data_IF_231049432076
#
_entry.id   IF_231049432076
#
_cell.length_a   1.000
_cell.length_b   1.000
_cell.length_c   1.000
_cell.angle_alpha   90.00
_cell.angle_beta   90.00
_cell.angle_gamma   90.00
#
_symmetry.space_group_name_H-M   'P 1'
#
loop_
_entity.id
_entity.type
_entity.pdbx_description
1 polymer ?
#
# COMPACT_ATOMS: atom_id res chain seq x y z
N UNK A 1 4.19 -4.03 60.96
CA UNK A 1 2.93 -4.01 60.10
C UNK A 1 3.29 -2.82 59.16
N UNK A 2 3.74 -3.68 57.56
CA UNK A 2 4.18 -2.92 56.18
C UNK A 2 3.27 -2.75 55.43
N UNK A 3 2.53 -1.16 55.48
CA UNK A 3 1.82 -1.01 54.43
C UNK A 3 2.42 -1.35 53.09
N UNK A 4 1.91 -2.42 52.06
CA UNK A 4 1.94 -2.80 50.69
C UNK A 4 2.08 -1.61 49.73
N UNK A 5 2.49 -1.14 49.27
CA UNK A 5 1.92 0.21 48.42
C UNK A 5 2.42 -0.23 47.03
N UNK A 6 1.07 -0.79 46.84
CA UNK A 6 -0.05 -0.71 45.37
C UNK A 6 0.92 0.63 44.40
N UNK A 7 1.30 0.14 43.53
CA UNK A 7 1.75 1.03 42.82
C UNK A 7 0.35 1.76 41.91
N UNK A 8 0.17 3.48 41.28
CA UNK A 8 -0.69 3.59 40.66
C UNK A 8 -0.91 3.51 39.57
N UNK A 9 -1.07 2.84 39.06
CA UNK A 9 -0.81 2.12 37.58
C UNK A 9 -2.34 2.27 36.69
N UNK A 10 -2.20 2.73 35.83
CA UNK A 10 -3.49 3.07 34.26
C UNK A 10 -2.76 1.75 33.82
N UNK A 11 -4.00 0.80 34.85
CA UNK A 11 -3.82 -0.75 33.76
C UNK A 11 -4.28 -0.69 32.48
N UNK A 12 -5.55 0.67 32.18
CA UNK A 12 -6.15 0.72 30.76
C UNK A 12 -5.27 1.60 29.67
N UNK A 13 -4.30 2.17 29.62
CA UNK A 13 -3.21 2.67 29.12
C UNK A 13 -2.59 1.31 28.79
N UNK A 14 -2.13 0.80 29.70
CA UNK A 14 -1.15 -0.45 29.45
C UNK A 14 -1.38 -1.43 28.73
N UNK A 15 -2.73 -1.95 28.71
CA UNK A 15 -3.54 -2.54 28.16
C UNK A 15 -3.66 -2.29 26.34
N UNK A 16 -4.22 -0.69 26.76
CA UNK A 16 -4.35 -0.37 25.20
C UNK A 16 -3.32 -0.29 24.17
N UNK A 17 -1.57 -0.49 24.92
CA UNK A 17 -0.88 -0.02 24.24
C UNK A 17 -0.15 -1.63 23.49
N UNK A 18 -0.57 -2.59 24.51
CA UNK A 18 -0.32 -3.90 23.76
C UNK A 18 -1.98 -4.59 23.29
N UNK A 19 -3.43 -3.61 23.01
CA UNK A 19 -4.25 -4.23 21.71
C UNK A 19 -3.76 -3.32 20.45
N UNK A 20 -3.26 -2.14 20.54
CA UNK A 20 -2.69 -1.12 19.10
C UNK A 20 -2.43 -2.10 18.35
N UNK A 21 -1.36 -2.76 18.49
CA UNK A 21 -0.51 -3.25 17.19
C UNK A 21 -1.67 -4.48 16.34
N UNK A 22 -2.64 -5.31 17.48
CA UNK A 22 -3.82 -6.29 16.78
C UNK A 22 -4.68 -5.54 16.51
N UNK A 23 -5.11 -4.08 16.25
CA UNK A 23 -6.27 -3.65 16.13
C UNK A 23 -5.91 -3.16 14.13
N UNK A 24 -6.90 -3.54 13.57
CA UNK A 24 -6.90 -3.35 12.06
C UNK A 24 -7.97 -1.67 11.84
N UNK A 25 -6.88 -0.66 11.02
CA UNK A 25 -7.34 0.19 10.72
C UNK A 25 -8.52 0.46 9.95
N UNK A 26 -8.34 -0.43 8.77
CA UNK A 26 -9.25 -0.46 7.59
C UNK A 26 -10.35 -0.81 7.63
N UNK A 27 -10.88 -1.14 8.52
CA UNK A 27 -12.19 -2.19 8.87
C UNK A 27 -13.21 -0.61 7.98
N UNK A 28 -14.33 -1.03 7.62
CA UNK A 28 -15.41 -0.68 7.09
C UNK A 28 -16.33 -0.10 8.37
N UNK A 29 -16.90 1.29 8.30
CA UNK A 29 -17.74 1.97 9.71
C UNK A 29 -19.17 0.92 9.23
N UNK A 30 -19.93 0.19 10.24
CA UNK A 30 -21.00 -0.77 9.87
C UNK A 30 -21.98 -0.86 10.85
N UNK A 31 -22.77 -0.53 11.29
CA UNK A 31 -23.77 -1.13 12.51
C UNK A 31 -24.23 -2.51 12.68
N UNK A 32 -25.57 -2.36 13.98
CA UNK A 32 -26.31 -3.45 13.91
C UNK A 32 -27.61 -3.02 12.70
N UNK A 33 -27.87 -4.16 11.74
CA UNK A 33 -28.99 -3.50 10.85
C UNK A 33 -28.36 -3.74 9.14
N UNK A 34 -27.25 -3.18 9.29
CA UNK A 34 -26.33 -3.26 8.03
C UNK A 34 -26.15 -4.99 7.35
N UNK A 35 -26.53 -4.65 5.89
CA UNK A 35 -26.21 -5.86 5.54
C UNK A 35 -24.84 -5.71 4.61
N UNK A 36 -24.18 -6.96 4.99
CA UNK A 36 -22.45 -6.96 4.65
C UNK A 36 -22.64 -8.26 4.34
N UNK A 37 -21.51 -8.61 2.96
CA UNK A 37 -20.76 -9.45 2.66
C UNK A 37 -19.17 -9.48 3.45
N UNK A 38 -19.11 -11.08 3.66
CA UNK A 38 -18.05 -10.77 4.54
C UNK A 38 -17.10 -11.89 3.97
N UNK A 39 -15.48 -11.30 3.44
CA UNK A 39 -15.16 -12.42 2.69
C UNK A 39 -13.92 -13.11 3.50
N UNK A 40 -14.07 -14.45 3.71
CA UNK A 40 -12.98 -15.33 5.00
C UNK A 40 -12.29 -16.74 4.16
N UNK A 41 -11.57 -16.39 4.24
CA UNK A 41 -9.94 -17.45 4.08
C UNK A 41 -10.53 -18.57 4.53
N UNK A 42 -10.56 -19.62 4.39
CA UNK A 42 -11.03 -20.79 4.72
C UNK A 42 -9.62 -21.80 4.17
N UNK A 43 -8.85 -22.39 4.92
CA UNK A 43 -8.12 -23.05 4.45
C UNK A 43 -8.61 -24.55 4.76
N UNK A 44 -8.74 -25.69 3.82
CA UNK A 44 -8.90 -26.73 4.28
C UNK A 44 -7.40 -27.44 3.52
N UNK A 45 -6.75 -28.41 4.32
CA UNK A 45 -5.46 -29.15 4.63
C UNK A 45 -4.65 -28.24 3.72
N UNK A 46 -4.17 -28.24 2.38
CA UNK A 46 -3.34 -27.51 1.50
C UNK A 46 -3.81 -26.62 0.68
N UNK A 47 -5.16 -26.79 0.53
CA UNK A 47 -5.90 -25.62 -0.47
C UNK A 47 -6.60 -24.83 0.72
N UNK A 48 -6.54 -23.39 -0.17
CA UNK A 48 -7.31 -21.87 0.41
C UNK A 48 -8.02 -21.31 -0.58
N UNK A 49 -9.48 -21.15 0.07
CA UNK A 49 -9.90 -20.43 -0.71
C UNK A 49 -10.96 -19.39 0.22
N UNK A 50 -11.47 -18.49 -0.81
CA UNK A 50 -12.16 -17.39 -0.13
C UNK A 50 -13.79 -17.64 -0.08
N UNK A 51 -14.68 -17.66 1.24
CA UNK A 51 -15.68 -18.22 0.94
C UNK A 51 -16.73 -16.52 1.66
N UNK A 52 -17.76 -16.25 0.47
CA UNK A 52 -18.36 -15.20 1.10
C UNK A 52 -19.56 -15.77 1.34
N UNK A 53 -19.84 -15.07 3.06
CA UNK A 53 -20.82 -15.14 3.83
C UNK A 53 -21.70 -13.61 4.04
N UNK A 54 -22.70 -13.58 3.45
CA UNK A 54 -23.63 -12.30 3.08
C UNK A 54 -25.27 -12.36 4.36
N UNK A 55 -24.96 -11.06 5.09
CA UNK A 55 -25.89 -11.12 5.87
C UNK A 55 -26.49 -10.12 6.15
N UNK A 56 -27.12 -10.03 7.28
CA UNK A 56 -27.32 -8.80 7.74
C UNK A 56 -26.75 -8.77 9.64
N UNK A 57 -25.76 -7.78 10.19
CA UNK A 57 -25.44 -7.89 11.21
C UNK A 57 -26.34 -8.10 12.22
N UNK A 58 -26.36 -8.73 13.42
CA UNK A 58 -27.58 -8.76 14.40
C UNK A 58 -26.80 -7.85 15.39
N UNK A 59 -25.53 -7.85 16.29
CA UNK A 59 -24.54 -7.52 16.83
C UNK A 59 -23.80 -7.24 16.56
N UNK A 60 -22.84 -6.05 17.34
CA UNK A 60 -21.66 -5.90 17.86
C UNK A 60 -21.03 -5.83 19.25
N UNK A 61 -19.90 -6.43 19.68
CA UNK A 61 -19.86 -7.30 20.76
C UNK A 61 -18.15 -6.36 20.78
N UNK A 62 -18.05 -6.13 21.99
CA UNK A 62 -16.37 -5.91 22.54
C UNK A 62 -16.08 -4.58 22.34
N UNK A 63 -14.40 -4.11 22.12
CA UNK A 63 -13.55 -3.27 22.04
C UNK A 63 -12.48 -3.67 21.67
N UNK A 64 -11.73 -2.61 20.94
CA UNK A 64 -10.01 -2.92 21.04
C UNK A 64 -9.94 -3.98 20.03
N UNK A 65 -9.00 -4.91 20.59
CA UNK A 65 -8.81 -6.43 19.58
C UNK A 65 -9.48 -6.76 19.80
N UNK A 66 -10.39 -7.24 20.74
CA UNK A 66 -11.88 -8.43 21.05
C UNK A 66 -12.89 -7.50 20.09
N UNK A 67 -13.06 -6.48 19.52
CA UNK A 67 -14.25 -6.40 18.78
C UNK A 67 -14.50 -7.61 17.75
N UNK A 68 -15.63 -7.77 17.76
CA UNK A 68 -16.53 -8.88 17.34
C UNK A 68 -17.74 -8.42 17.15
N UNK A 69 -18.35 -8.79 15.48
CA UNK A 69 -19.61 -8.75 15.11
C UNK A 69 -20.40 -10.36 14.92
N UNK A 70 -21.79 -10.35 14.81
CA UNK A 70 -22.79 -11.85 14.60
C UNK A 70 -23.50 -11.57 13.33
N UNK A 71 -23.18 -11.94 11.92
CA UNK A 71 -23.82 -11.81 10.51
C UNK A 71 -25.01 -12.51 11.00
N UNK A 72 -26.11 -12.42 10.38
CA UNK A 72 -27.38 -13.75 10.29
C UNK A 72 -27.57 -14.07 8.70
N UNK A 73 -27.68 -14.91 8.77
CA UNK A 73 -28.29 -15.13 6.77
C UNK A 73 -29.39 -16.56 7.30
N UNK A 74 -30.54 -16.53 6.49
CA UNK A 74 -31.03 -17.82 5.99
C UNK A 74 -30.05 -18.31 4.70
N UNK A 75 -29.90 -19.50 5.04
CA UNK A 75 -28.84 -19.94 3.90
C UNK A 75 -30.41 -21.92 3.80
N UNK A 76 -30.47 -22.23 2.23
CA UNK A 76 -31.28 -23.36 2.19
C UNK A 76 -32.19 -23.86 3.38
N UNK A 77 -33.09 -22.33 3.61
CA UNK A 77 -33.91 -22.97 4.63
C UNK A 77 -34.17 -22.63 6.08
N UNK A 78 -32.58 -22.85 6.39
CA UNK A 78 -32.00 -22.72 7.72
C UNK A 78 -31.59 -21.28 8.19
N UNK A 79 -31.31 -21.14 9.74
CA UNK A 79 -30.88 -19.77 10.09
C UNK A 79 -29.44 -19.48 10.61
N UNK A 80 -28.81 -19.25 9.42
CA UNK A 80 -26.73 -19.79 9.97
C UNK A 80 -26.16 -18.22 10.43
N UNK A 81 -25.93 -18.55 11.64
CA UNK A 81 -25.48 -17.09 12.29
C UNK A 81 -23.49 -17.52 12.24
N UNK A 82 -23.06 -16.30 11.74
CA UNK A 82 -21.49 -16.86 12.41
C UNK A 82 -21.11 -15.16 13.03
N UNK A 83 -20.10 -15.38 13.96
CA UNK A 83 -19.43 -14.44 14.80
C UNK A 83 -17.95 -14.20 13.92
N UNK A 84 -17.64 -13.13 13.65
CA UNK A 84 -16.69 -12.40 13.13
C UNK A 84 -15.71 -11.67 13.61
N UNK A 85 -14.43 -11.77 14.41
CA UNK A 85 -13.47 -10.97 14.82
C UNK A 85 -13.31 -9.67 14.03
N UNK A 86 -13.52 -8.70 14.06
CA UNK A 86 -12.82 -7.40 13.12
C UNK A 86 -11.35 -7.24 12.77
N UNK A 87 -10.25 -8.03 13.82
CA UNK A 87 -9.22 -8.25 13.39
C UNK A 87 -8.58 -9.23 13.14
N UNK A 88 -9.14 -10.37 12.69
CA UNK A 88 -8.64 -11.81 12.26
C UNK A 88 -7.95 -11.36 11.11
N UNK A 89 -6.84 -12.06 11.02
CA UNK A 89 -5.99 -12.22 9.43
C UNK A 89 -6.99 -13.03 8.27
N UNK A 90 -7.79 -14.14 9.03
CA UNK A 90 -8.83 -14.69 8.24
C UNK A 90 -10.02 -13.98 7.29
N UNK A 91 -10.29 -12.61 7.97
CA UNK A 91 -10.91 -11.22 6.59
C UNK A 91 -9.60 -11.00 5.48
N UNK A 92 -10.30 -11.29 4.63
CA UNK A 92 -9.61 -10.54 3.31
C UNK A 92 -10.30 -9.81 2.94
N UNK A 93 -12.04 -9.62 3.00
CA UNK A 93 -12.60 -7.99 2.68
C UNK A 93 -13.98 -8.12 3.40
N UNK A 94 -14.53 -6.71 3.97
CA UNK A 94 -15.60 -6.20 4.17
C UNK A 94 -16.18 -5.54 3.58
N UNK A 95 -17.38 -5.72 2.79
CA UNK A 95 -18.02 -4.64 2.24
C UNK A 95 -19.88 -4.71 1.98
N UNK A 96 -19.85 -3.46 2.72
CA UNK A 96 -21.47 -2.89 3.01
C UNK A 96 -22.06 -3.03 2.18
N UNK A 97 -23.33 -4.03 1.51
CA UNK A 97 -24.49 -3.57 0.81
C UNK A 97 -25.73 -3.25 0.96
N UNK A 98 -25.88 -2.81 2.19
CA UNK A 98 -27.25 -2.59 2.53
C UNK A 98 -27.17 -1.16 3.92
N UNK A 99 -27.90 -0.13 4.12
CA UNK A 99 -27.68 0.35 5.31
C UNK A 99 -28.88 0.14 5.82
N UNK A 100 -29.48 -0.44 7.27
CA UNK A 100 -30.59 -0.67 8.00
C UNK A 100 -30.92 0.05 8.89
N UNK A 101 -32.02 0.70 8.70
CA UNK A 101 -32.41 1.50 9.84
C UNK A 101 -32.98 0.65 10.99
N UNK A 102 -32.60 0.72 11.87
CA UNK A 102 -32.72 0.08 13.36
C UNK A 102 -32.71 0.75 14.83
N UNK A 103 -33.52 0.51 16.01
CA UNK A 103 -33.59 1.05 17.17
C UNK A 103 -32.67 0.86 17.89
N UNK A 104 -32.26 -0.91 17.87
CA UNK A 104 -31.65 -1.76 18.97
C UNK A 104 -30.14 -1.85 18.21
N UNK A 105 -29.46 -2.09 19.41
CA UNK A 105 -28.06 -2.30 19.26
C UNK A 105 -27.87 -3.77 19.09
N UNK A 106 -28.81 -4.29 19.38
CA UNK A 106 -29.03 -6.34 19.38
C UNK A 106 -30.21 -6.57 18.49
N UNK A 107 -30.24 -7.30 17.50
CA UNK A 107 -31.23 -7.50 16.79
C UNK A 107 -31.86 -8.89 17.00
N UNK A 108 -31.46 -9.43 18.07
CA UNK A 108 -32.14 -10.84 18.06
C UNK A 108 -33.57 -11.48 18.07
N UNK A 109 -34.10 -10.51 18.08
CA UNK A 109 -35.74 -10.62 17.50
C UNK A 109 -36.01 -10.84 16.05
N UNK A 110 -34.48 -10.66 14.97
CA UNK A 110 -34.83 -11.39 13.69
C UNK A 110 -34.06 -12.71 14.07
N UNK A 111 -34.04 -13.38 14.81
CA UNK A 111 -34.19 -15.03 14.93
C UNK A 111 -35.72 -15.63 15.04
N UNK A 112 -36.90 -15.05 15.43
CA UNK A 112 -37.93 -15.78 15.44
C UNK A 112 -38.98 -14.70 13.76
N UNK A 113 -38.69 -14.09 13.55
CA UNK A 113 -39.11 -13.28 12.26
C UNK A 113 -38.69 -13.81 10.71
N UNK A 114 -38.94 -14.20 10.10
CA UNK A 114 -38.91 -14.93 8.85
C UNK A 114 -39.76 -13.89 7.45
N UNK A 115 -39.45 -13.99 6.76
CA UNK A 115 -39.93 -13.82 5.32
C UNK A 115 -39.90 -11.89 5.22
N UNK A 116 -41.40 -11.53 5.08
CA UNK A 116 -41.54 -10.08 5.33
C UNK A 116 -41.35 -9.44 6.43
N UNK A 117 -41.64 -10.20 7.23
CA UNK A 117 -41.38 -9.71 8.83
C UNK A 117 -39.40 -9.16 8.85
N UNK A 118 -39.15 -10.38 8.83
CA UNK A 118 -37.53 -9.77 9.08
C UNK A 118 -36.65 -8.53 7.87
N UNK A 119 -37.84 -8.26 6.74
CA UNK A 119 -36.71 -7.00 6.12
C UNK A 119 -37.34 -5.48 7.31
N UNK A 120 -35.56 -5.35 7.15
CA UNK A 120 -35.37 -4.04 7.28
C UNK A 120 -35.50 -2.78 6.68
N UNK A 121 -36.11 -1.91 6.96
CA UNK A 121 -36.02 -0.69 6.41
C UNK A 121 -34.99 -0.30 5.69
N UNK A 122 -34.53 0.43 4.86
CA UNK A 122 -33.62 1.15 4.28
C UNK A 122 -33.27 2.24 5.05
N UNK A 123 -31.91 2.51 5.55
CA UNK A 123 -31.41 3.64 5.94
C UNK A 123 -30.86 4.65 5.18
N UNK A 124 -32.06 5.43 4.31
CA UNK A 124 -31.77 6.75 3.37
C UNK A 124 -30.60 7.38 4.29
N UNK A 125 -30.59 8.06 5.66
CA UNK A 125 -29.45 9.23 6.07
C UNK A 125 -28.73 8.45 6.26
N UNK A 126 -28.12 7.27 5.93
CA UNK A 126 -26.37 7.34 6.44
C UNK A 126 -26.30 6.54 4.89
N UNK A 127 -27.03 6.44 4.01
CA UNK A 127 -26.80 6.14 2.57
C UNK A 127 -25.96 7.35 1.67
N UNK A 128 -27.15 8.38 1.77
CA UNK A 128 -26.69 9.43 1.69
C UNK A 128 -25.22 10.20 2.60
N UNK A 129 -25.33 9.97 3.14
CA UNK A 129 -24.11 10.70 4.06
C UNK A 129 -22.28 9.47 3.55
N UNK A 130 -23.13 8.04 3.47
CA UNK A 130 -22.10 7.23 2.30
C UNK A 130 -21.49 8.04 1.30
N UNK A 131 -22.63 8.17 0.22
CA UNK A 131 -22.30 8.99 -0.69
C UNK A 131 -21.56 10.53 -1.12
N UNK A 132 -21.88 10.91 0.27
CA UNK A 132 -20.71 12.04 0.14
C UNK A 132 -19.53 12.41 0.93
N UNK A 133 -19.32 11.00 1.33
CA UNK A 133 -17.92 10.50 1.83
C UNK A 133 -17.60 10.03 0.57
N UNK A 134 -17.93 9.19 -0.32
CA UNK A 134 -17.41 8.33 -1.45
C UNK A 134 -17.19 9.78 -2.34
N UNK A 135 -17.89 10.61 -2.63
CA UNK A 135 -17.59 12.04 -3.39
C UNK A 135 -16.38 12.22 -3.05
N UNK A 136 -16.30 12.73 -1.86
CA UNK A 136 -15.35 13.58 -0.98
C UNK A 136 -13.80 12.70 -1.51
N UNK A 137 -14.04 11.05 -1.31
CA UNK A 137 -12.55 10.71 -1.05
C UNK A 137 -11.94 10.06 -2.92
N UNK A 138 -13.39 10.19 -3.66
CA UNK A 138 -13.13 10.58 -4.96
C UNK A 138 -12.84 11.47 -5.20
N UNK A 139 -12.77 13.01 -5.43
CA UNK A 139 -12.38 14.31 -5.31
C UNK A 139 -11.24 13.97 -4.93
N UNK A 140 -10.93 14.12 -3.44
CA UNK A 140 -9.38 14.04 -3.29
C UNK A 140 -8.68 12.74 -3.50
N UNK A 141 -8.74 11.92 -4.38
CA UNK A 141 -8.14 10.94 -4.95
C UNK A 141 -7.84 11.67 -6.67
N UNK A 142 -8.92 12.45 -7.30
CA UNK A 142 -8.73 13.37 -8.27
C UNK A 142 -8.12 13.96 -8.29
N UNK A 143 -7.84 15.51 -6.86
CA UNK A 143 -6.77 16.21 -6.81
C UNK A 143 -5.35 15.68 -6.83
N UNK A 144 -5.14 14.81 -6.12
CA UNK A 144 -3.75 13.86 -5.81
C UNK A 144 -3.34 12.88 -6.85
N UNK A 145 -4.25 12.73 -7.93
CA UNK A 145 -4.10 12.41 -8.81
C UNK A 145 -3.65 13.40 -10.26
N UNK A 146 -4.05 14.14 -9.93
CA UNK A 146 -3.50 15.74 -10.57
C UNK A 146 -2.44 16.23 -10.45
N UNK A 147 -1.91 16.25 -9.16
CA UNK A 147 -0.92 16.71 -8.13
C UNK A 147 0.50 16.00 -8.54
N UNK A 148 -0.04 14.41 -8.84
CA UNK A 148 1.05 13.34 -9.12
C UNK A 148 1.45 13.25 -10.22
N UNK A 149 0.32 13.67 -11.19
CA UNK A 149 0.59 13.91 -12.60
C UNK A 149 1.28 14.74 -12.96
N UNK A 150 1.13 16.19 -12.25
CA UNK A 150 1.78 17.33 -12.22
C UNK A 150 3.15 17.37 -12.15
N UNK A 151 3.14 16.34 -10.93
CA UNK A 151 4.84 16.09 -10.07
C UNK A 151 5.50 15.09 -10.88
N UNK A 152 4.79 14.41 -11.92
CA UNK A 152 5.66 13.46 -13.08
C UNK A 152 6.01 14.41 -14.02
N UNK A 153 5.14 15.03 -14.38
CA UNK A 153 5.66 16.03 -15.64
C UNK A 153 6.87 16.68 -15.57
N UNK A 154 6.78 17.16 -14.19
CA UNK A 154 7.96 18.54 -13.60
C UNK A 154 9.12 17.84 -13.20
N UNK A 155 9.07 16.31 -12.36
CA UNK A 155 10.33 15.63 -13.07
C UNK A 155 10.95 15.38 -14.50
N UNK A 156 9.72 14.83 -15.11
CA UNK A 156 10.24 14.30 -16.42
C UNK A 156 11.24 15.76 -17.53
N UNK A 157 10.59 16.70 -16.72
CA UNK A 157 11.43 17.95 -17.16
C UNK A 157 12.66 18.10 -16.50
N UNK A 158 13.20 18.07 -15.45
CA UNK A 158 14.03 18.09 -15.02
C UNK A 158 14.97 17.03 -15.41
N UNK A 159 14.65 15.91 -15.35
CA UNK A 159 15.25 14.48 -15.83
C UNK A 159 15.77 14.82 -16.91
N UNK A 160 15.03 15.10 -18.41
CA UNK A 160 15.38 15.44 -19.76
C UNK A 160 16.75 17.24 -19.44
N UNK A 161 16.39 18.10 -18.69
CA UNK A 161 17.09 19.06 -18.63
C UNK A 161 18.47 18.23 -17.69
N UNK A 162 18.59 17.23 -16.87
CA UNK A 162 19.82 16.55 -16.01
C UNK A 162 20.60 15.51 -17.75
N UNK A 163 19.81 14.94 -18.46
CA UNK A 163 20.41 14.70 -19.40
C UNK A 163 20.79 15.27 -20.34
N UNK A 164 20.24 16.68 -20.63
CA UNK A 164 21.14 17.75 -21.61
C UNK A 164 22.25 17.83 -21.30
N UNK A 165 22.33 18.45 -19.38
CA UNK A 165 23.42 18.89 -18.92
C UNK A 165 24.84 17.50 -19.17
N UNK A 166 24.48 16.12 -18.67
CA UNK A 166 24.96 15.07 -18.90
C UNK A 166 25.63 14.61 -20.23
N UNK A 167 25.14 15.35 -21.62
CA UNK A 167 24.79 15.56 -23.09
C UNK A 167 26.02 16.38 -22.70
N UNK A 168 26.25 17.52 -22.79
CA UNK A 168 26.39 18.60 -22.83
C UNK A 168 28.34 18.09 -22.03
N UNK A 169 28.23 17.80 -21.07
CA UNK A 169 29.81 16.98 -20.28
C UNK A 169 30.24 15.84 -20.76
N UNK A 170 29.38 14.66 -22.04
CA UNK A 170 29.99 13.57 -22.60
C UNK A 170 30.54 14.28 -23.83
N UNK A 171 29.80 15.75 -24.26
CA UNK A 171 30.55 16.53 -25.31
C UNK A 171 32.13 16.54 -24.94
N UNK A 172 32.03 17.23 -24.04
CA UNK A 172 33.72 17.92 -23.68
C UNK A 172 34.42 16.99 -23.43
N UNK A 173 33.95 16.13 -22.31
CA UNK A 173 35.03 15.03 -22.38
C UNK A 173 35.84 14.19 -23.38
N UNK A 174 34.79 13.92 -24.36
CA UNK A 174 35.15 13.41 -26.20
C UNK A 174 36.29 14.26 -27.11
N UNK A 175 36.09 15.74 -26.52
CA UNK A 175 36.61 16.80 -27.07
C UNK A 175 37.95 16.94 -26.61
N UNK A 176 38.28 16.73 -25.14
CA UNK A 176 39.24 16.06 -24.31
C UNK A 176 40.18 15.11 -24.97
N UNK A 177 39.27 14.43 -25.01
CA UNK A 177 40.03 12.95 -25.40
C UNK A 177 40.33 13.17 -27.11
N UNK A 178 39.62 13.44 -27.64
CA UNK A 178 40.80 14.15 -29.17
C UNK A 178 41.62 14.54 -29.20
N UNK A 179 42.06 15.65 -27.96
CA UNK A 179 42.86 16.36 -27.91
C UNK A 179 43.70 15.70 -27.29
N UNK A 180 43.59 14.83 -26.70
CA UNK A 180 44.52 13.92 -26.17
C UNK A 180 45.54 12.88 -26.95
N UNK A 181 44.33 12.02 -28.28
CA UNK A 181 45.18 11.58 -29.65
C UNK A 181 45.50 12.49 -30.41
N UNK A 182 45.67 13.78 -30.62
CA UNK A 182 46.52 14.65 -31.54
C UNK A 182 47.63 14.73 -30.95
N UNK A 183 47.67 15.03 -29.27
CA UNK A 183 49.25 14.79 -28.75
C UNK A 183 49.77 13.52 -28.67
N UNK A 184 49.00 12.43 -28.78
CA UNK A 184 49.87 11.19 -28.89
C UNK A 184 50.69 11.09 -30.33
N UNK A 185 50.03 11.74 -31.44
CA UNK A 185 50.43 11.30 -32.41
C UNK A 185 51.68 12.50 -32.94
N UNK A 186 51.98 13.67 -31.71
CA UNK A 186 52.86 14.00 -32.18
C UNK A 186 54.18 13.42 -31.39
N UNK A 187 54.10 12.45 -30.62
CA UNK A 187 55.64 11.75 -29.86
C UNK A 187 55.82 10.77 -30.61
N UNK A 188 55.31 10.62 -31.82
CA UNK A 188 55.87 9.45 -32.93
C UNK A 188 56.51 10.02 -33.81
N UNK A 189 56.94 11.46 -33.84
CA UNK A 189 57.42 12.39 -34.98
C UNK A 189 58.53 12.97 -34.40
N UNK A 190 59.31 12.79 -33.51
CA UNK A 190 60.46 13.76 -32.61
C UNK A 190 61.27 12.55 -32.25
N UNK A 191 61.98 12.24 -33.01
CA UNK A 191 63.41 11.10 -32.23
C UNK A 191 64.45 12.01 -32.80
N UNK A 192 65.15 12.42 -31.87
CA UNK A 192 66.54 13.51 -32.29
C UNK A 192 67.65 13.44 -32.98
N UNK A 193 68.15 13.78 -33.81
CA UNK A 193 69.29 13.62 -34.45
C UNK A 193 70.53 14.43 -33.62
N UNK A 194 71.79 13.46 -34.28
CA UNK A 194 73.14 13.65 -34.09
C UNK A 194 73.76 13.88 -32.61
N UNK A 195 74.92 13.08 -32.35
CA UNK A 195 76.47 12.87 -31.48
C UNK A 195 76.64 11.91 -32.63
N UNK A 196 78.36 11.31 -32.64
CA UNK A 196 79.11 12.62 -33.17
C UNK A 196 79.78 11.76 -34.31
N UNK A 197 81.09 12.38 -34.81
CA UNK A 197 82.56 11.71 -35.74
C UNK A 197 83.09 10.80 -35.20
N UNK A 198 83.94 10.25 -35.11
CA UNK A 198 84.89 10.35 -36.93
C UNK A 198 85.44 8.50 -36.74
N UNK A 199 85.90 7.92 -37.74
CA UNK A 199 86.66 8.22 -38.52
C UNK A 199 86.88 7.38 -40.34
N UNK A 200 87.80 7.85 -41.34
CA UNK A 200 88.17 7.14 -41.96
C UNK A 200 88.44 5.77 -42.51
N UNK A 201 88.42 5.50 -44.09
CA UNK A 201 89.14 5.00 -45.18
C UNK A 201 88.42 4.95 -46.32
N UNK A 202 89.27 5.01 -47.76
CA UNK A 202 88.42 4.69 -48.89
C UNK A 202 89.52 3.49 -49.84
N UNK A 203 88.87 3.00 -50.96
CA UNK A 203 90.05 2.80 -51.80
C UNK A 203 89.67 1.00 -51.60
N UNK A 204 89.02 0.31 -52.57
CA UNK A 204 89.77 -0.67 -53.43
C UNK A 204 88.86 -0.94 -55.08
N UNK A 205 87.95 -0.46 -56.11
CA UNK A 205 88.09 -1.33 -57.03
C UNK A 205 88.43 -2.74 -57.14
N UNK A 206 87.39 -3.48 -58.17
CA UNK A 206 87.50 -4.92 -58.82
C UNK A 206 87.72 -6.20 -58.16
N UNK A 207 87.26 -7.37 -58.46
CA UNK A 207 87.04 -8.15 -59.84
C UNK A 207 86.03 -8.86 -59.90
#
# INVERSE_FOLDING_TARGET
MTKSSIPRINRGAILRSIEQPHIKADAPDFQAGDTVRVETKVVEGTRTRVQAFEGVVIAINAGGSRKSFTVRKISFGEGVERVFPFNTPLISKITILERGKVRRAKLYYLRELRGKAARIKNDRGRVMKDAARDQRTKAAAAEQATLDKAAQEAQAAKDAEAAAKAAQEAAAAQEAEAAAQEAKAAEQAAAPEAAETEQTAPETKSE
#
